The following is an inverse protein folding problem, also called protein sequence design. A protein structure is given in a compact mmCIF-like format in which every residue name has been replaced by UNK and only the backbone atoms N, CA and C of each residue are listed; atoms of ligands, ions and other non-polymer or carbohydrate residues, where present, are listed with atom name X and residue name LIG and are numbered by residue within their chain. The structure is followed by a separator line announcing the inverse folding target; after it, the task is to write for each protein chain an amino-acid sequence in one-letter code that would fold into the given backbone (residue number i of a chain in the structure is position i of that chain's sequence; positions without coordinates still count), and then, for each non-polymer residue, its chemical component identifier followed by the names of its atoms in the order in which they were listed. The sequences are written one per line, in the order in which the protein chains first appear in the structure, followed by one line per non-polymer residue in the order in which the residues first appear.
data_IF_222793846112
#
_entry.id   IF_222793846112
#
_cell.length_a   1.000
_cell.length_b   1.000
_cell.length_c   1.000
_cell.angle_alpha   90.00
_cell.angle_beta   90.00
_cell.angle_gamma   90.00
#
_symmetry.space_group_name_H-M   'P 1'
#
loop_
_entity.id
_entity.type
_entity.pdbx_description
1 polymer ?
#
# COMPACT_ATOMS: atom_id res chain seq x y z
N UNK A 1 -6.78 -3.76 -17.58
CA UNK A 1 -7.68 -3.50 -16.64
C UNK A 1 -5.85 -3.02 -15.96
N UNK A 2 -5.85 -2.56 -14.36
CA UNK A 2 -5.12 -2.28 -13.68
C UNK A 2 -5.10 -3.19 -12.57
N UNK A 3 -4.07 -4.45 -12.17
CA UNK A 3 -4.09 -5.05 -11.32
C UNK A 3 -3.29 -4.37 -10.00
N UNK A 4 -4.54 -4.23 -8.53
CA UNK A 4 -4.37 -3.29 -7.20
C UNK A 4 -3.60 -4.14 -6.51
N UNK A 5 -2.54 -4.06 -5.92
CA UNK A 5 -1.63 -5.10 -5.04
C UNK A 5 -1.25 -3.73 -3.32
N UNK A 6 -0.88 -4.64 -2.56
CA UNK A 6 -0.68 -4.18 -1.21
C UNK A 6 0.42 -4.94 -0.47
N UNK A 7 1.27 -4.30 0.11
CA UNK A 7 1.83 -5.08 1.44
C UNK A 7 2.43 -6.27 0.97
N UNK A 8 3.57 -5.90 -0.22
CA UNK A 8 4.42 -6.80 -0.38
C UNK A 8 5.78 -7.25 0.30
N UNK A 9 5.82 -6.16 1.29
CA UNK A 9 7.14 -6.53 2.34
C UNK A 9 8.39 -7.16 1.51
N UNK A 10 9.00 -6.55 0.47
CA UNK A 10 10.07 -7.16 0.34
C UNK A 10 9.70 -8.43 -0.80
N UNK A 11 8.27 -8.96 -1.10
CA UNK A 11 8.22 -10.24 -1.70
C UNK A 11 7.98 -9.60 -3.13
N UNK A 12 8.62 -9.45 -3.96
CA UNK A 12 8.79 -8.56 -5.31
C UNK A 12 7.85 -9.55 -6.23
N UNK A 13 8.34 -11.03 -6.11
CA UNK A 13 7.77 -12.20 -6.94
C UNK A 13 6.24 -12.05 -7.08
N UNK A 14 5.77 -11.49 -6.01
CA UNK A 14 4.37 -11.87 -5.82
C UNK A 14 3.07 -11.25 -6.58
N UNK A 15 4.07 -9.92 -7.08
CA UNK A 15 3.49 -9.11 -8.02
C UNK A 15 3.05 -9.68 -9.53
N UNK A 16 4.61 -10.59 -9.86
CA UNK A 16 4.20 -11.54 -11.01
C UNK A 16 3.44 -12.56 -10.85
N UNK A 17 3.44 -12.89 -10.02
CA UNK A 17 2.40 -14.68 -10.01
C UNK A 17 1.13 -13.66 -9.60
N UNK A 18 0.57 -12.87 -9.41
CA UNK A 18 -0.88 -12.23 -9.42
C UNK A 18 -1.17 -11.45 -10.85
N UNK A 19 0.16 -11.12 -11.23
CA UNK A 19 -0.67 -10.97 -12.88
C UNK A 19 -0.89 -12.54 -13.48
N UNK A 20 -0.09 -13.11 -13.32
CA UNK A 20 -0.35 -14.53 -13.93
C UNK A 20 -1.31 -15.02 -13.48
N UNK A 21 -2.06 -15.12 -12.26
CA UNK A 21 -3.20 -15.53 -12.12
C UNK A 21 -4.18 -14.92 -13.02
N UNK A 22 -4.26 -13.31 -12.52
CA UNK A 22 -4.78 -12.56 -13.49
C UNK A 22 -5.06 -13.14 -14.62
N UNK A 23 -4.21 -12.91 -15.14
CA UNK A 23 -4.02 -13.62 -17.10
C UNK A 23 -4.45 -14.75 -17.20
N UNK A 24 -3.82 -15.80 -16.53
CA UNK A 24 -4.34 -17.56 -16.45
C UNK A 24 -5.43 -17.58 -16.17
N UNK A 25 -6.36 -17.19 -15.36
CA UNK A 25 -7.28 -18.02 -14.36
C UNK A 25 -8.20 -17.27 -14.81
N UNK A 26 -8.09 -15.66 -14.48
CA UNK A 26 -9.56 -15.12 -15.01
C UNK A 26 -9.61 -15.08 -16.48
N UNK A 27 -8.66 -14.67 -16.69
CA UNK A 27 -8.89 -14.69 -18.87
C UNK A 27 -8.59 -12.88 -19.03
N UNK A 28 -8.04 -11.91 -17.94
CA UNK A 28 -7.98 -11.08 -18.14
C UNK A 28 -6.49 -10.56 -19.00
N UNK A 29 -6.29 -8.90 -19.25
CA UNK A 29 -4.97 -8.86 -19.89
C UNK A 29 -4.75 -7.48 -18.77
N UNK A 30 -3.96 -7.61 -17.71
CA UNK A 30 -3.40 -6.25 -17.04
C UNK A 30 -2.72 -5.92 -17.73
N UNK A 31 -2.58 -4.96 -17.98
CA UNK A 31 -1.94 -3.35 -18.50
C UNK A 31 -1.29 -2.73 -17.50
N UNK A 32 -0.87 -2.56 -16.29
CA UNK A 32 -0.72 -1.82 -15.44
C UNK A 32 -0.80 -2.69 -13.66
N UNK A 33 0.50 -2.26 -12.83
CA UNK A 33 0.05 -2.80 -11.54
C UNK A 33 0.13 -1.49 -10.96
N UNK A 34 -0.72 -1.03 -9.74
CA UNK A 34 -0.80 -0.46 -8.99
C UNK A 34 -0.70 -0.57 -7.49
N UNK A 35 0.54 -0.34 -6.50
CA UNK A 35 0.74 -0.93 -5.76
C UNK A 35 0.67 0.19 -4.04
N UNK A 36 -0.26 -0.27 -3.16
CA UNK A 36 -0.71 0.77 -2.02
C UNK A 36 0.27 0.93 -1.69
N UNK A 37 1.38 1.01 -0.70
CA UNK A 37 2.69 0.84 0.09
C UNK A 37 2.50 -0.51 0.39
N UNK A 38 4.08 -0.60 1.43
CA UNK A 38 4.62 -1.44 2.23
C UNK A 38 5.35 -2.22 1.11
N UNK A 39 5.66 -1.36 0.12
CA UNK A 39 6.44 -2.37 -0.96
C UNK A 39 7.69 -2.56 -0.95
N UNK A 40 8.29 -2.02 0.25
CA UNK A 40 10.01 -2.66 0.53
C UNK A 40 11.24 -2.29 0.34
N UNK A 41 11.02 -1.01 0.05
CA UNK A 41 12.53 0.09 -0.14
C UNK A 41 13.54 0.17 0.75
N UNK A 42 13.76 -1.37 0.52
CA UNK A 42 15.56 -1.68 1.36
C UNK A 42 16.44 -2.09 0.20
N UNK A 43 17.47 -1.30 0.12
CA UNK A 43 18.98 -1.33 -0.57
C UNK A 43 19.34 -2.88 -0.71
N UNK A 44 19.20 -4.03 0.30
CA UNK A 44 19.77 -5.27 0.29
C UNK A 44 18.83 -5.97 -0.75
N UNK A 45 17.68 -5.59 -0.70
CA UNK A 45 16.46 -6.40 -0.96
C UNK A 45 16.14 -6.27 -2.21
N UNK A 46 16.34 -4.59 -2.72
CA UNK A 46 16.11 -4.00 -4.23
C UNK A 46 17.24 -4.73 -4.94
N UNK A 47 18.23 -4.46 -4.21
CA UNK A 47 19.67 -5.05 -5.16
C UNK A 47 19.56 -6.76 -5.30
N UNK A 48 19.10 -7.25 -4.53
CA UNK A 48 18.84 -8.92 -4.80
C UNK A 48 18.35 -8.92 -5.76
N UNK A 49 16.93 -8.51 -5.44
CA UNK A 49 16.08 -8.87 -6.53
C UNK A 49 16.15 -8.08 -8.17
N UNK A 50 16.18 -6.73 -7.99
CA UNK A 50 16.71 -6.16 -9.70
C UNK A 50 17.86 -6.47 -10.17
N UNK A 51 18.90 -6.12 -9.46
CA UNK A 51 20.04 -6.39 -9.82
C UNK A 51 21.07 -8.02 -9.77
N UNK A 52 20.79 -8.80 -8.60
CA UNK A 52 21.75 -10.02 -8.66
C UNK A 52 20.91 -11.14 -9.02
N UNK A 53 19.67 -10.98 -9.28
CA UNK A 53 18.76 -11.63 -9.88
C UNK A 53 18.13 -11.34 -11.24
N UNK A 54 18.50 -10.29 -11.60
CA UNK A 54 17.83 -9.39 -12.50
C UNK A 54 15.84 -9.57 -12.79
N UNK A 55 15.67 -9.11 -11.51
CA UNK A 55 14.21 -9.39 -11.46
C UNK A 55 13.55 -8.75 -12.34
N UNK A 56 12.05 -8.83 -13.21
CA UNK A 56 11.64 -7.28 -13.48
C UNK A 56 10.38 -7.86 -13.07
N UNK A 57 9.60 -6.65 -13.09
CA UNK A 57 7.85 -6.70 -13.56
C UNK A 57 7.51 -7.25 -14.49
N UNK A 58 6.28 -7.79 -14.87
CA UNK A 58 5.64 -8.32 -16.18
C UNK A 58 4.83 -6.97 -16.94
N UNK A 59 4.32 -6.40 -15.77
CA UNK A 59 3.98 -5.31 -16.11
C UNK A 59 4.33 -3.90 -15.41
N UNK A 60 4.22 -2.90 -16.27
CA UNK A 60 4.19 -1.32 -15.55
C UNK A 60 3.72 -1.63 -13.93
N UNK A 61 4.55 -1.04 -12.59
CA UNK A 61 4.14 -0.92 -11.39
C UNK A 61 4.60 0.82 -10.55
N UNK A 62 3.41 1.23 -10.54
CA UNK A 62 3.46 2.34 -9.90
C UNK A 62 3.24 2.13 -8.56
N UNK A 63 3.92 2.71 -7.61
CA UNK A 63 2.99 2.73 -6.11
C UNK A 63 3.77 4.04 -5.32
N UNK A 64 2.66 4.03 -4.43
CA UNK A 64 3.36 5.08 -3.00
C UNK A 64 4.15 4.23 -2.05
N UNK A 65 4.67 4.99 -1.21
CA UNK A 65 5.12 4.42 0.25
C UNK A 65 4.15 4.16 1.06
N UNK A 66 5.08 2.89 2.10
CA UNK A 66 4.52 2.67 2.99
C UNK A 66 4.49 2.86 4.28
N UNK A 67 4.80 2.69 5.59
CA UNK A 67 5.44 2.78 6.44
C UNK A 67 6.28 2.04 7.03
N UNK A 68 6.46 0.86 6.43
CA UNK A 68 7.61 -0.28 6.46
C UNK A 68 8.37 0.08 5.09
N UNK A 69 9.00 1.21 4.85
CA UNK A 69 9.91 1.51 4.08
C UNK A 69 11.65 2.06 4.46
N UNK A 70 12.50 2.23 3.91
CA UNK A 70 13.56 2.90 4.81
C UNK A 70 13.83 4.18 4.10
N UNK A 71 12.75 5.00 5.00
CA UNK A 71 12.76 6.55 4.60
C UNK A 71 14.46 7.09 4.26
N UNK A 72 15.48 6.38 5.50
CA UNK A 72 16.92 7.19 5.39
C UNK A 72 17.26 6.87 4.23
N UNK A 73 17.28 5.94 3.47
CA UNK A 73 17.65 5.44 2.37
C UNK A 73 16.83 5.75 1.20
N UNK A 74 15.32 6.21 1.24
CA UNK A 74 14.37 6.15 0.30
C UNK A 74 14.33 7.55 -1.24
N UNK A 75 15.40 8.67 -0.78
CA UNK A 75 15.30 9.06 -2.01
C UNK A 75 16.76 8.34 -2.99
N UNK A 76 18.04 8.08 -2.12
CA UNK A 76 18.70 7.77 -3.01
C UNK A 76 18.62 6.55 -3.56
N UNK A 77 17.51 5.27 -3.12
CA UNK A 77 16.68 3.89 -3.52
C UNK A 77 15.68 4.84 -4.96
N UNK A 78 15.14 6.01 -4.81
CA UNK A 78 14.26 6.32 -5.86
C UNK A 78 15.51 6.55 -6.79
N UNK A 79 16.60 7.63 -6.68
CA UNK A 79 17.29 7.85 -7.64
C UNK A 79 17.85 6.33 -8.31
N UNK A 80 18.17 5.37 -7.91
CA UNK A 80 18.85 4.49 -8.67
C UNK A 80 18.00 3.04 -9.43
N UNK A 81 16.82 3.19 -8.51
CA UNK A 81 15.59 2.14 -9.15
C UNK A 81 14.10 2.94 -9.65
N UNK A 82 14.08 3.94 -9.28
CA UNK A 82 12.78 4.82 -10.00
C UNK A 82 13.02 4.71 -11.95
N UNK A 83 11.78 4.98 -12.25
CA UNK A 83 12.01 4.79 -13.76
C UNK A 83 12.46 3.78 -14.65
N UNK A 84 13.42 2.73 -14.02
CA UNK A 84 14.01 2.28 -14.56
C UNK A 84 12.96 0.53 -14.62
N UNK A 85 12.33 0.56 -13.08
CA UNK A 85 11.99 -0.95 -12.30
C UNK A 85 10.61 -0.68 -11.86
N UNK A 86 10.34 0.17 -11.19
CA UNK A 86 9.10 0.92 -11.01
C UNK A 86 8.75 2.46 -11.58
N UNK A 87 7.87 3.07 -10.91
CA UNK A 87 7.65 4.23 -10.71
C UNK A 87 6.64 4.68 -9.37
N UNK A 88 7.96 5.85 -8.49
CA UNK A 88 6.75 6.05 -7.82
C UNK A 88 5.94 7.53 -7.64
N UNK A 89 5.19 7.22 -7.08
CA UNK A 89 3.82 8.22 -7.03
C UNK A 89 4.09 9.01 -5.65
N UNK A 90 4.56 10.46 -5.69
CA UNK A 90 4.76 11.16 -4.25
C UNK A 90 3.41 11.51 -3.71
N UNK A 91 3.69 11.16 -2.30
CA UNK A 91 3.01 11.52 -1.39
C UNK A 91 2.62 13.03 -1.43
N UNK A 92 1.47 13.59 -1.63
CA UNK A 92 0.11 14.50 -1.30
C UNK A 92 0.60 15.08 -3.32
N UNK A 93 0.29 13.99 -3.92
CA UNK A 93 0.52 14.28 -5.30
C UNK A 93 -0.40 14.17 -6.23
N UNK A 94 -0.70 14.70 -7.25
CA UNK A 94 -1.68 13.82 -8.45
C UNK A 94 -0.68 13.61 -9.83
N UNK A 95 -1.27 12.21 -9.68
CA UNK A 95 -0.40 11.24 -10.83
C UNK A 95 -1.61 10.56 -11.83
N UNK A 96 -1.09 10.45 -12.98
CA UNK A 96 -2.28 9.49 -14.00
C UNK A 96 -1.73 8.13 -14.56
N UNK A 97 -2.45 7.23 -13.45
CA UNK A 97 -2.19 5.67 -14.07
C UNK A 97 -3.50 5.06 -14.66
N UNK A 98 -3.09 4.62 -15.58
CA UNK A 98 -4.29 3.41 -16.70
C UNK A 98 -5.40 4.52 -16.72
N UNK A 99 -4.81 6.03 -17.25
CA UNK A 99 -6.22 6.83 -17.38
C UNK A 99 -6.78 7.69 -16.23
N UNK A 100 -6.79 7.58 -15.33
CA UNK A 100 -7.18 7.62 -13.89
C UNK A 100 -6.32 8.62 -12.69
N UNK A 101 -6.53 9.92 -12.83
CA UNK A 101 -5.95 10.83 -12.17
C UNK A 101 -6.56 10.69 -10.60
N UNK A 102 -5.24 10.14 -10.11
CA UNK A 102 -4.69 9.79 -8.74
C UNK A 102 -4.59 10.70 -7.80
N UNK A 103 -4.76 10.79 -6.52
CA UNK A 103 -4.46 11.37 -5.84
C UNK A 103 -3.51 10.78 -4.80
N UNK A 104 -2.15 10.88 -4.24
CA UNK A 104 -1.42 10.06 -3.82
C UNK A 104 -0.84 10.43 -2.56
N UNK A 105 -1.60 9.59 -1.40
CA UNK A 105 -0.85 9.54 -0.09
C UNK A 105 -0.33 8.20 0.67
N UNK A 106 0.71 8.63 0.12
CA UNK A 106 1.67 7.15 1.40
C UNK A 106 1.56 7.43 2.53
N UNK A 107 2.07 6.47 2.99
CA UNK A 107 2.49 6.57 4.31
C UNK A 107 1.51 6.46 5.82
N UNK A 108 1.66 6.08 6.79
CA UNK A 108 0.16 6.05 7.59
C UNK A 108 -0.10 6.86 8.78
N UNK A 109 -0.92 7.19 9.59
CA UNK A 109 -1.56 7.83 10.51
C UNK A 109 -1.60 6.78 11.63
N UNK A 110 -2.09 5.77 11.15
CA UNK A 110 -2.71 4.72 12.13
C UNK A 110 -0.74 3.86 12.58
N UNK A 111 -0.33 4.20 13.52
CA UNK A 111 0.99 3.87 13.69
C UNK A 111 1.32 2.26 14.00
N UNK A 112 2.25 1.39 13.50
CA UNK A 112 2.84 0.16 14.08
C UNK A 112 3.93 0.37 15.24
N UNK A 113 3.72 0.33 15.99
CA UNK A 113 4.44 0.85 17.16
C UNK A 113 6.02 0.26 17.17
N UNK A 114 6.20 -0.44 16.58
CA UNK A 114 7.42 -1.18 16.63
C UNK A 114 7.88 -0.98 15.53
N UNK A 115 7.79 -0.30 14.27
CA UNK A 115 8.98 -0.01 13.07
C UNK A 115 8.32 1.18 12.43
N UNK A 116 7.65 1.86 13.24
CA UNK A 116 7.80 2.83 12.22
C UNK A 116 8.60 3.94 12.14
N UNK A 117 9.24 3.99 11.22
CA UNK A 117 10.78 5.01 10.83
C UNK A 117 10.55 6.72 11.12
N UNK A 118 10.87 7.60 11.06
CA UNK A 118 10.69 9.01 10.86
C UNK A 118 10.38 9.22 9.32
N UNK A 119 9.67 9.59 9.04
CA UNK A 119 9.34 10.16 7.34
C UNK A 119 8.00 8.91 6.79
N UNK A 120 7.58 7.81 7.69
CA UNK A 120 6.38 7.47 7.63
C UNK A 120 5.50 7.34 7.90
N UNK A 121 5.19 8.92 8.98
CA UNK A 121 3.66 9.20 8.91
C UNK A 121 2.90 10.41 7.76
N UNK A 122 2.01 10.22 7.65
CA UNK A 122 0.67 11.44 7.14
C UNK A 122 0.86 12.61 7.97
N UNK A 123 1.50 13.54 7.40
CA UNK A 123 1.27 14.62 8.39
C UNK A 123 0.00 16.17 7.86
N UNK A 124 -0.16 16.83 8.97
CA UNK A 124 -1.12 18.13 8.42
C UNK A 124 -0.41 18.50 7.42
N UNK A 125 0.87 18.74 7.19
CA UNK A 125 1.23 19.93 5.93
C UNK A 125 1.15 18.50 4.66
N UNK A 126 0.83 17.64 4.86
CA UNK A 126 0.71 16.34 3.55
C UNK A 126 -0.53 16.93 3.13
N UNK A 127 -1.46 16.94 3.85
CA UNK A 127 -3.40 17.43 3.81
C UNK A 127 -3.47 18.75 3.30
N UNK A 128 -2.55 19.67 3.97
CA UNK A 128 -2.83 21.15 3.22
C UNK A 128 -1.92 21.21 1.92
N UNK A 129 -1.35 20.12 1.85
CA UNK A 129 -0.65 20.08 0.21
C UNK A 129 -1.66 19.69 -0.71
N UNK A 130 -2.66 18.47 -0.28
CA UNK A 130 -3.18 18.54 -1.16
C UNK A 130 -4.46 19.28 -1.32
N UNK A 131 -5.17 19.58 -0.26
CA UNK A 131 -5.96 20.72 0.23
C UNK A 131 -5.60 21.68 -1.26
N UNK A 132 -4.66 22.27 -1.40
CA UNK A 132 -3.83 23.33 -2.32
C UNK A 132 -4.17 22.45 -3.73
N UNK A 133 -5.03 21.54 -3.83
CA UNK A 133 -4.79 21.18 -5.62
C UNK A 133 -6.14 21.28 -6.14
N UNK A 134 -6.40 21.01 -6.77
CA UNK A 134 -7.93 21.72 -7.66
C UNK A 134 -8.83 20.39 -6.97
N UNK A 135 -10.10 20.45 -6.78
CA UNK A 135 -11.07 19.52 -6.51
C UNK A 135 -11.19 18.45 -7.72
N UNK A 136 -11.45 19.39 -8.36
CA UNK A 136 -11.83 18.12 -10.08
C UNK A 136 -10.85 17.56 -10.66
N UNK A 137 -9.70 17.64 -10.33
CA UNK A 137 -8.37 16.89 -10.81
C UNK A 137 -8.00 15.16 -10.25
N UNK A 138 -9.18 14.89 -9.39
CA UNK A 138 -8.88 13.89 -8.56
C UNK A 138 -9.89 12.48 -8.90
N UNK A 139 -9.68 11.69 -9.50
CA UNK A 139 -10.57 10.72 -9.54
C UNK A 139 -11.10 9.53 -8.73
N UNK A 140 -9.19 9.34 -8.28
CA UNK A 140 -9.49 8.19 -7.42
C UNK A 140 -8.79 8.88 -6.63
N UNK A 141 -8.80 8.40 -5.25
CA UNK A 141 -7.59 8.57 -4.00
C UNK A 141 -6.63 7.53 -3.41
N UNK A 142 -5.76 7.08 -3.54
CA UNK A 142 -4.91 6.37 -3.26
C UNK A 142 -4.68 6.82 -2.00
N UNK A 143 -4.39 5.68 -0.92
CA UNK A 143 -3.42 5.88 0.38
C UNK A 143 -3.14 4.53 0.60
N UNK A 144 -1.89 4.71 1.54
CA UNK A 144 -1.66 3.35 2.21
C UNK A 144 -2.22 3.37 3.40
N UNK A 145 -2.26 4.33 4.43
CA UNK A 145 -3.50 3.91 5.62
C UNK A 145 -5.07 4.32 5.11
N UNK A 146 -5.51 3.72 5.64
CA UNK A 146 -6.98 4.25 5.50
C UNK A 146 -7.45 5.25 5.55
N UNK A 147 -8.76 6.12 5.01
CA UNK A 147 -9.53 7.27 5.76
C UNK A 147 -9.92 7.18 7.05
N UNK A 148 -9.60 7.65 8.75
CA UNK A 148 -10.53 7.43 9.38
C UNK A 148 -12.11 7.66 9.73
N UNK A 149 -12.36 6.86 10.47
CA UNK A 149 -14.19 7.40 10.53
C UNK A 149 -15.24 6.18 9.88
N UNK A 150 -14.04 5.57 8.49
CA UNK A 150 -14.97 4.34 7.91
C UNK A 150 -15.32 2.96 8.31
N UNK A 151 -14.89 2.52 9.89
CA UNK A 151 -15.13 2.05 10.40
C UNK A 151 -14.24 0.39 9.85
N UNK A 152 -12.76 0.74 9.80
CA UNK A 152 -12.44 -0.27 9.25
C UNK A 152 -12.05 -1.30 10.70
N UNK A 153 -11.92 -2.25 11.12
CA UNK A 153 -11.79 -2.83 12.20
C UNK A 153 -10.04 -2.79 12.88
N UNK A 154 -9.96 -2.44 13.97
CA UNK A 154 -8.52 -2.14 14.93
C UNK A 154 -8.04 -4.07 14.76
N UNK A 155 -6.39 -3.59 14.93
CA UNK A 155 -6.12 -5.10 15.22
C UNK A 155 -5.87 -5.42 15.99
N UNK A 156 -6.46 -6.76 16.79
CA UNK A 156 -6.19 -6.87 17.95
C UNK A 156 -5.06 -7.11 18.54
N UNK A 157 -5.61 -6.51 19.80
CA UNK A 157 -4.37 -5.86 21.00
C UNK A 157 -4.00 -4.85 20.56
N UNK A 158 -3.81 -3.80 19.11
CA UNK A 158 -3.67 -2.50 19.36
C UNK A 158 -4.58 -1.36 19.47
N UNK A 159 -5.88 -1.73 20.05
CA UNK A 159 -7.00 -1.30 20.50
C UNK A 159 -6.53 0.68 21.39
N UNK A 160 -5.27 0.35 22.01
CA UNK A 160 -4.80 1.21 22.33
C UNK A 160 -4.37 2.16 21.72
N UNK A 161 -3.81 2.25 20.52
CA UNK A 161 -3.88 3.44 19.47
C UNK A 161 -4.69 4.44 18.85
N UNK A 162 -5.44 3.64 19.61
CA UNK A 162 -6.95 4.36 19.11
C UNK A 162 -7.90 4.10 17.96
N UNK A 163 -8.52 4.54 17.16
CA UNK A 163 -9.38 4.75 15.78
C UNK A 163 -8.47 4.26 14.48
N UNK A 164 -8.67 3.43 13.72
CA UNK A 164 -7.80 3.02 12.32
C UNK A 164 -7.48 4.20 11.61
N UNK A 165 -6.98 4.52 10.84
CA UNK A 165 -6.76 5.68 9.80
C UNK A 165 -6.20 7.06 10.04
N UNK A 166 -6.11 7.48 9.49
CA UNK A 166 -5.28 8.66 9.43
C UNK A 166 -6.21 10.20 9.97
N UNK A 167 -6.15 10.97 10.11
CA UNK A 167 -6.97 12.30 10.52
C UNK A 167 -6.87 13.17 9.18
N UNK A 168 -7.74 13.56 9.39
CA UNK A 168 -8.54 14.83 8.77
C UNK A 168 -8.68 13.83 7.13
N UNK A 169 -8.70 12.66 7.16
CA UNK A 169 -9.10 12.20 5.65
C UNK A 169 -10.51 12.89 5.64
N UNK A 170 -11.73 13.39 6.24
CA UNK A 170 -12.63 13.72 6.00
C UNK A 170 -12.31 15.16 5.09
N UNK A 171 -11.51 16.42 5.28
CA UNK A 171 -11.08 16.89 4.67
C UNK A 171 -10.77 17.00 3.03
N UNK A 172 -10.11 15.95 3.16
CA UNK A 172 -10.02 15.00 1.56
C UNK A 172 -10.98 15.07 0.29
N UNK A 173 -11.80 14.18 1.65
CA UNK A 173 -13.33 13.48 0.83
C UNK A 173 -14.22 14.43 0.66
N UNK A 174 -14.24 16.03 1.50
CA UNK A 174 -15.28 16.54 1.11
C UNK A 174 -14.95 17.73 0.12
N UNK A 175 -13.36 17.51 0.19
CA UNK A 175 -12.61 18.82 -1.31
C UNK A 175 -12.78 17.96 -2.79
N UNK A 176 -12.25 16.45 -2.33
CA UNK A 176 -12.60 16.04 -3.74
C UNK A 176 -13.23 15.33 -4.46
N UNK A 177 -14.55 14.91 -3.70
CA UNK A 177 -15.13 13.51 -3.85
C UNK A 177 -14.91 12.67 -4.85
N UNK A 178 -14.09 12.12 -4.53
CA UNK A 178 -13.50 10.55 -5.26
C UNK A 178 -14.72 9.76 -5.62
N UNK A 179 -14.82 8.78 -6.86
CA UNK A 179 -15.79 8.24 -6.76
C UNK A 179 -15.21 6.70 -6.15
N UNK A 180 -14.29 6.63 -5.55
CA UNK A 180 -13.10 5.26 -4.86
C UNK A 180 -11.98 5.95 -4.15
N UNK A 181 -12.16 5.23 -2.83
CA UNK A 181 -11.07 5.45 -2.59
C UNK A 181 -10.15 4.25 -2.15
N UNK A 182 -8.80 3.81 -2.15
CA UNK A 182 -8.13 2.71 -2.30
C UNK A 182 -7.10 2.56 -1.27
N UNK A 183 -7.08 1.18 -0.26
CA UNK A 183 -5.86 1.62 0.73
C UNK A 183 -5.57 -0.33 1.21
N UNK A 184 -4.20 -0.19 1.73
CA UNK A 184 -3.57 -1.51 2.37
C UNK A 184 -3.46 -1.33 3.93
N UNK A 185 -2.14 -1.54 4.50
CA UNK A 185 -1.79 -1.23 5.45
C UNK A 185 -2.06 -2.43 6.55
N UNK A 186 -3.66 -2.36 6.55
CA UNK A 186 -4.64 -3.40 7.75
C UNK A 186 -4.49 -4.48 7.47
N UNK A 187 -3.49 -5.18 6.20
CA UNK A 187 -3.76 -6.63 5.58
C UNK A 187 -5.24 -7.50 5.49
N UNK A 188 -6.27 -6.45 5.52
CA UNK A 188 -7.59 -7.23 5.41
C UNK A 188 -8.55 -6.63 4.22
N UNK A 189 -9.41 -7.80 3.88
CA UNK A 189 -10.05 -7.39 2.76
C UNK A 189 -11.07 -6.12 3.38
N UNK A 190 -11.47 -5.36 2.74
CA UNK A 190 -12.67 -4.40 3.79
C UNK A 190 -12.88 -3.66 2.88
N UNK A 191 -14.26 -3.65 2.48
CA UNK A 191 -15.48 -2.28 1.78
C UNK A 191 -16.53 -2.05 2.24
N UNK A 192 -16.66 -0.71 1.92
CA UNK A 192 -17.51 -0.12 2.35
C UNK A 192 -18.10 1.61 1.20
N UNK A 193 -19.28 1.32 1.70
CA UNK A 193 -19.39 3.04 1.05
C UNK A 193 -20.11 4.22 1.64
N UNK A 194 -20.14 5.30 1.29
CA UNK A 194 -21.06 6.25 1.47
C UNK A 194 -21.64 6.77 0.33
N UNK A 195 -22.40 8.20 0.27
CA UNK A 195 -23.19 8.95 -1.04
C UNK A 195 -22.31 8.74 -1.95
N UNK A 196 -21.19 9.23 -2.09
CA UNK A 196 -20.31 9.22 -3.21
C UNK A 196 -19.18 8.21 -3.54
N UNK A 197 -19.10 8.13 -2.24
CA UNK A 197 -17.28 7.51 -3.05
C UNK A 197 -17.58 5.97 -2.42
N UNK A 198 -16.94 4.95 -2.99
CA UNK A 198 -16.63 3.63 -2.70
C UNK A 198 -15.35 2.99 -2.11
N UNK A 199 -15.06 2.77 -0.74
CA UNK A 199 -13.55 2.36 -0.37
C UNK A 199 -13.54 0.90 -0.15
N UNK A 200 -12.20 0.50 -0.88
CA UNK A 200 -11.55 -0.66 -1.07
C UNK A 200 -10.33 -0.72 -0.06
N UNK A 201 -10.22 -1.39 1.05
CA UNK A 201 -9.30 -1.66 1.50
C UNK A 201 -8.43 -3.20 1.20
N UNK A 202 -7.08 -3.74 0.69
CA UNK A 202 -6.31 -4.26 0.37
C UNK A 202 -6.04 -5.52 1.31
N UNK A 203 -5.70 -6.71 1.42
CA UNK A 203 -5.01 -7.41 2.19
C UNK A 203 -3.43 -7.33 2.06
N UNK A 204 -2.96 -8.04 2.51
CA UNK A 204 -1.66 -8.35 2.42
C UNK A 204 -1.47 -8.91 0.96
N UNK A 205 -0.46 -8.64 -0.30
CA UNK A 205 -0.11 -9.26 -1.27
C UNK A 205 -0.33 -10.61 -1.56
N UNK A 206 0.03 -11.32 -0.59
CA UNK A 206 0.03 -12.82 -0.75
C UNK A 206 -1.68 -13.64 -0.35
N UNK A 207 -2.95 -12.62 -0.24
CA UNK A 207 -3.88 -13.13 0.13
C UNK A 207 -4.45 -12.72 -1.10
N UNK A 208 -4.87 -11.60 -1.55
CA UNK A 208 -4.82 -11.36 -3.29
C UNK A 208 -4.98 -10.07 -3.70
N UNK A 209 -5.74 -9.76 -4.69
CA UNK A 209 -5.27 -8.28 -5.64
C UNK A 209 -6.58 -8.20 -5.58
N UNK A 210 -7.30 -6.38 -6.60
CA UNK A 210 -8.12 -6.23 -7.21
C UNK A 210 -8.01 -5.64 -8.20
N UNK A 211 -8.82 -6.03 -9.41
CA UNK A 211 -8.94 -5.47 -10.56
C UNK A 211 -9.19 -3.97 -11.25
N UNK A 212 -9.18 -3.38 -11.59
CA UNK A 212 -9.66 -2.07 -11.34
C UNK A 212 -9.84 -1.75 -13.51
N UNK A 213 -11.17 -1.56 -13.59
CA UNK A 213 -11.37 -1.24 -15.30
C UNK A 213 -11.83 -0.31 -15.35
N UNK A 214 -11.94 0.46 -16.87
CA UNK A 214 -12.01 1.59 -17.13
C UNK A 214 -13.08 2.36 -16.55
N UNK A 215 -14.40 1.55 -15.65
CA UNK A 215 -15.52 2.10 -15.71
C UNK A 215 -15.91 2.59 -13.75
N UNK A 216 -14.39 2.23 -13.35
CA UNK A 216 -14.38 2.17 -11.79
C UNK A 216 -14.93 1.06 -11.04
N UNK A 217 -15.09 -0.21 -11.80
CA UNK A 217 -15.36 -1.57 -11.68
C UNK A 217 -14.15 -2.13 -10.60
N UNK A 218 -14.49 -3.07 -9.66
CA UNK A 218 -13.41 -3.42 -8.69
C UNK A 218 -13.66 -4.76 -7.92
N UNK A 219 -13.02 -5.26 -9.32
CA UNK A 219 -13.00 -7.17 -8.53
C UNK A 219 -11.83 -7.14 -7.62
N UNK A 220 -12.36 -8.00 -6.37
CA UNK A 220 -11.82 -8.36 -5.57
C UNK A 220 -11.62 -10.20 -6.17
N UNK A 221 -9.75 -10.69 -5.84
CA UNK A 221 -9.37 -11.65 -6.33
C UNK A 221 -8.90 -12.53 -5.12
N UNK A 222 -9.73 -13.41 -4.29
CA UNK A 222 -8.43 -13.88 -3.77
C UNK A 222 -7.56 -14.97 -4.19
N UNK A 223 -6.26 -14.53 -3.55
CA UNK A 223 -5.17 -15.63 -4.24
C UNK A 223 -4.39 -15.97 -3.32
N UNK A 224 -4.59 -16.65 -2.42
CA UNK A 224 -3.78 -17.17 -0.98
C UNK A 224 -2.28 -17.80 -1.90
N UNK A 225 -1.09 -17.31 -2.24
CA UNK A 225 0.22 -17.13 -2.48
C UNK A 225 1.01 -17.78 -1.52
N UNK A 226 1.66 -19.03 -1.17
CA UNK A 226 2.34 -18.80 0.08
C UNK A 226 3.57 -17.84 -0.10
N UNK A 227 3.64 -17.02 1.58
CA UNK A 227 4.61 -16.01 1.90
C UNK A 227 5.83 -16.69 2.80
N UNK A 228 6.91 -16.49 1.25
CA UNK A 228 8.31 -17.20 2.04
C UNK A 228 8.48 -16.50 3.28
N UNK A 229 8.78 -17.01 4.41
CA UNK A 229 9.45 -16.77 5.38
C UNK A 229 10.89 -16.20 5.04
N UNK A 230 10.61 -14.59 5.48
CA UNK A 230 12.37 -14.65 4.97
C UNK A 230 13.00 -14.55 6.80
N UNK A 231 14.23 -14.07 6.13
CA UNK A 231 14.61 -14.03 7.51
C UNK A 231 14.55 -13.05 8.35
N UNK A 232 13.87 -12.34 7.81
CA UNK A 232 13.38 -10.89 8.31
C UNK A 232 12.28 -11.06 9.23
N UNK A 233 11.41 -11.63 8.92
CA UNK A 233 10.00 -12.08 9.54
C UNK A 233 10.79 -13.24 10.57
N UNK A 234 11.74 -14.22 10.78
CA UNK A 234 11.86 -14.84 11.66
C UNK A 234 12.68 -14.43 12.59
N UNK A 235 13.60 -12.94 12.44
CA UNK A 235 14.10 -12.17 13.61
C UNK A 235 13.34 -11.30 14.23
N UNK A 236 11.91 -11.13 13.51
CA UNK A 236 10.74 -10.11 14.10
C UNK A 236 10.59 -11.60 15.27
N UNK A 237 9.58 -12.69 14.23
CA UNK A 237 9.19 -13.36 15.63
C UNK A 237 10.32 -13.85 16.61
N UNK A 238 11.44 -13.87 16.45
CA UNK A 238 12.53 -14.37 17.37
C UNK A 238 12.25 -13.54 18.90
N UNK A 239 12.14 -12.06 17.85
CA UNK A 239 12.54 -10.92 18.81
C UNK A 239 10.88 -11.02 20.04
N UNK A 240 10.10 -11.27 19.37
CA UNK A 240 8.85 -11.30 20.12
C UNK A 240 8.54 -12.62 20.76
N UNK A 241 9.62 -13.96 20.67
CA UNK A 241 9.40 -14.74 21.28
C UNK A 241 10.08 -14.80 22.80
N UNK A 242 11.05 -13.58 22.58
CA UNK A 242 12.08 -13.45 23.95
C UNK A 242 11.22 -12.61 24.84
N UNK A 243 10.24 -11.52 24.47
CA UNK A 243 9.40 -10.69 25.26
C UNK A 243 8.31 -11.93 26.21
N UNK A 244 8.10 -12.59 25.28
CA UNK A 244 7.02 -13.38 26.20
C UNK A 244 7.51 -14.37 26.93
N UNK A 245 8.97 -14.79 27.11
CA UNK A 245 9.97 -15.78 28.21
C UNK A 245 10.56 -14.86 28.60
N UNK A 246 10.59 -13.54 28.98
CA UNK A 246 10.81 -13.37 30.01
C UNK A 246 10.03 -13.04 31.02
N UNK A 247 9.23 -12.91 31.20
CA UNK A 247 7.82 -12.99 32.06
C UNK A 247 6.90 -13.43 33.10
N UNK A 248 7.62 -14.77 33.52
CA UNK A 248 7.19 -15.96 34.30
C UNK A 248 8.21 -15.91 34.99
N UNK A 249 8.92 -15.08 36.03
CA UNK A 249 9.33 -15.60 37.46
C UNK A 249 9.59 -13.94 38.13
N UNK A 250 8.70 -14.30 38.88
CA UNK A 250 8.25 -13.83 40.55
C UNK A 250 7.21 -13.72 41.02
#
# INVERSE_FOLDING_TARGET
MILVIADTHCYYDIVNRQIEHAEQTMGVTVDSVLHLGDFGMYREQLHAYFVKNAGRFLRPLSFIEGNHEDFRAFDSLLARYNGTFFTHLPRASVNTVGGYRLLCLGGSGYMDAFNTQPGSEIKDHHIDRCLALPGDQVDIIISHDCPAGIGVPNTPGLEYFGETGFPRSRELLEHFQPRLWMFGHHHKWFSTQDETTIYHGLPGSWKGYCLLDDNYQVITVENSVSFPRTRFVDRLLSKLRIVRSGGSNA
#
